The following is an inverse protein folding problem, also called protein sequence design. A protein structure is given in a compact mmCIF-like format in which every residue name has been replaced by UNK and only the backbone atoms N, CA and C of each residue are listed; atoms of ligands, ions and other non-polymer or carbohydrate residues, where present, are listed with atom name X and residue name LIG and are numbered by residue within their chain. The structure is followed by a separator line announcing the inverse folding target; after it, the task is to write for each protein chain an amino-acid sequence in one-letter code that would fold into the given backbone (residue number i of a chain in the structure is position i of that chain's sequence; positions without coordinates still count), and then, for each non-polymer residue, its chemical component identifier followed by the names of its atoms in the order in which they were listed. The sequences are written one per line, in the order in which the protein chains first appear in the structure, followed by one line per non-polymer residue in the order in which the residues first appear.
data_IF_770609909217
#
_entry.id   IF_770609909217
#
_cell.length_a   1.000
_cell.length_b   1.000
_cell.length_c   1.000
_cell.angle_alpha   90.00
_cell.angle_beta   90.00
_cell.angle_gamma   90.00
#
_symmetry.space_group_name_H-M   'P 1'
#
loop_
_entity.id
_entity.type
_entity.pdbx_description
1 polymer ?
#
# COMPACT_ATOMS: atom_id res chain seq x y z
N UNK A 1 6.41 -15.68 8.91
CA UNK A 1 5.76 -16.62 9.26
C UNK A 1 5.02 -17.33 7.85
N UNK A 2 5.29 -17.13 6.64
CA UNK A 2 5.42 -17.77 5.35
C UNK A 2 3.59 -17.98 5.32
N UNK A 3 2.82 -16.94 5.59
CA UNK A 3 1.80 -17.07 5.22
C UNK A 3 1.19 -17.01 3.58
N UNK A 4 0.08 -17.54 3.43
CA UNK A 4 -0.55 -17.52 1.98
C UNK A 4 -0.51 -16.02 1.49
N UNK A 5 -0.37 -15.48 -0.06
CA UNK A 5 -0.60 -14.47 -0.32
C UNK A 5 -2.05 -14.12 -0.75
N UNK A 6 -3.57 -14.02 0.14
CA UNK A 6 -4.53 -14.10 -0.62
C UNK A 6 -5.29 -12.91 -1.03
N UNK A 7 -5.32 -12.71 -1.95
CA UNK A 7 -5.97 -11.51 -2.73
C UNK A 7 -7.56 -11.88 -2.91
N UNK A 8 -8.44 -11.08 -2.32
CA UNK A 8 -10.15 -11.32 -2.54
C UNK A 8 -10.85 -10.15 -3.21
N UNK A 9 -9.85 -9.37 -3.61
CA UNK A 9 -10.22 -8.30 -4.38
C UNK A 9 -10.06 -8.30 -6.26
N UNK A 10 -10.70 -8.23 -7.00
CA UNK A 10 -10.09 -8.21 -8.98
C UNK A 10 -9.96 -6.70 -8.78
N UNK A 11 -9.65 -6.04 -10.51
CA UNK A 11 -9.38 -5.26 -10.99
C UNK A 11 -10.61 -3.84 -10.74
N UNK A 12 -11.18 -4.47 -10.69
CA UNK A 12 -12.28 -3.61 -10.53
C UNK A 12 -13.01 -3.28 -9.49
N UNK A 13 -12.55 -3.74 -8.75
CA UNK A 13 -12.80 -3.70 -6.93
C UNK A 13 -14.30 -4.31 -6.30
N UNK A 14 -14.92 -5.77 -7.22
CA UNK A 14 -15.67 -6.57 -6.95
C UNK A 14 -14.78 -7.71 -6.09
N UNK A 15 -15.57 -8.94 -5.23
CA UNK A 15 -15.25 -9.99 -4.85
C UNK A 15 -14.34 -10.99 -5.75
N UNK A 16 -13.90 -11.48 -5.92
CA UNK A 16 -13.10 -12.50 -6.53
C UNK A 16 -13.56 -13.95 -6.26
N UNK A 17 -13.46 -15.32 -6.93
CA UNK A 17 -13.48 -16.40 -6.63
C UNK A 17 -13.08 -17.11 -4.80
N UNK A 18 -12.36 -16.33 -4.45
CA UNK A 18 -11.67 -16.67 -3.17
C UNK A 18 -12.42 -16.49 -2.33
N UNK A 19 -13.95 -15.93 -2.40
CA UNK A 19 -14.71 -15.84 -1.37
C UNK A 19 -16.22 -16.86 -1.47
N UNK A 20 -16.74 -17.21 -0.64
CA UNK A 20 -18.03 -17.94 -0.56
C UNK A 20 -18.51 -17.34 -1.62
N UNK A 21 -19.29 -18.71 -2.62
CA UNK A 21 -20.28 -18.11 -3.84
C UNK A 21 -21.34 -17.38 -3.45
N UNK A 22 -22.01 -17.23 -2.75
CA UNK A 22 -23.14 -16.08 -2.20
C UNK A 22 -22.51 -14.35 -2.57
N UNK A 23 -21.26 -14.04 -2.36
CA UNK A 23 -20.33 -13.10 -2.31
C UNK A 23 -19.74 -12.83 -3.43
N UNK A 24 -19.31 -13.55 -4.41
CA UNK A 24 -18.96 -13.61 -5.53
C UNK A 24 -19.45 -12.11 -6.42
N UNK A 25 -18.38 -11.42 -7.12
CA UNK A 25 -19.07 -10.01 -8.08
C UNK A 25 -19.43 -9.25 -7.20
N UNK A 26 -20.07 -9.35 -5.68
CA UNK A 26 -20.06 -8.18 -5.13
C UNK A 26 -18.87 -7.13 -4.69
N UNK A 27 -19.58 -5.64 -4.80
CA UNK A 27 -19.32 -4.70 -4.75
C UNK A 27 -18.19 -4.71 -2.97
N UNK A 28 -17.09 -4.10 -3.16
CA UNK A 28 -16.24 -3.70 -1.83
C UNK A 28 -17.33 -3.36 -0.76
N UNK A 29 -17.64 -2.22 -0.92
CA UNK A 29 -18.37 -1.58 0.02
C UNK A 29 -19.61 -1.99 0.31
N UNK A 30 -20.60 -2.82 -0.83
CA UNK A 30 -21.76 -3.21 -0.44
C UNK A 30 -21.12 -4.78 0.71
N UNK A 31 -20.34 -4.92 -0.24
CA UNK A 31 -19.46 -6.45 0.67
C UNK A 31 -19.28 -6.43 2.19
N UNK A 32 -18.63 -5.33 2.27
CA UNK A 32 -18.31 -4.47 3.34
C UNK A 32 -19.58 -4.49 4.36
N UNK A 33 -20.61 -3.79 4.15
CA UNK A 33 -22.00 -3.78 5.05
C UNK A 33 -22.55 -5.32 5.31
N UNK A 34 -22.32 -6.01 4.28
CA UNK A 34 -22.97 -7.41 4.14
C UNK A 34 -22.04 -8.10 5.15
N UNK A 35 -20.86 -7.79 5.68
CA UNK A 35 -19.94 -8.41 6.43
C UNK A 35 -20.19 -8.36 8.08
N UNK A 36 -20.47 -6.91 8.16
CA UNK A 36 -21.27 -6.50 9.67
C UNK A 36 -22.47 -6.94 10.08
N UNK A 37 -23.86 -7.28 8.66
CA UNK A 37 -24.70 -7.50 9.22
C UNK A 37 -24.91 -9.23 9.21
N UNK A 38 -23.61 -10.00 8.65
CA UNK A 38 -23.91 -11.37 9.02
C UNK A 38 -22.83 -11.63 10.40
N UNK A 39 -22.19 -10.49 10.98
CA UNK A 39 -21.74 -10.69 12.20
C UNK A 39 -22.20 -10.15 13.43
N UNK A 40 -23.42 -9.33 12.97
CA UNK A 40 -24.55 -9.27 13.86
C UNK A 40 -25.58 -10.44 13.88
N UNK A 41 -25.53 -11.03 13.06
CA UNK A 41 -26.89 -11.68 12.60
C UNK A 41 -26.46 -13.31 13.41
N UNK A 42 -24.82 -13.54 13.81
CA UNK A 42 -24.18 -14.81 14.47
C UNK A 42 -23.93 -14.22 15.69
N UNK A 43 -24.00 -12.87 16.30
CA UNK A 43 -23.44 -12.71 17.67
C UNK A 43 -22.42 -12.85 17.89
N UNK A 44 -21.52 -12.35 17.13
CA UNK A 44 -19.80 -12.49 17.10
C UNK A 44 -19.65 -11.12 16.78
N UNK A 45 -20.23 -10.08 16.64
CA UNK A 45 -20.26 -8.89 16.98
C UNK A 45 -20.18 -8.23 18.92
N UNK A 46 -18.66 -7.60 19.13
CA UNK A 46 -18.91 -6.83 20.41
C UNK A 46 -19.12 -5.73 20.14
N UNK A 47 -18.89 -4.38 19.25
CA UNK A 47 -18.81 -3.28 19.41
C UNK A 47 -18.90 -2.82 17.81
N UNK A 48 -19.61 -1.55 17.80
CA UNK A 48 -18.88 -0.42 16.60
C UNK A 48 -18.80 0.56 17.31
N UNK A 49 -17.76 1.75 17.31
CA UNK A 49 -17.21 2.46 17.06
C UNK A 49 -17.11 3.89 15.90
N UNK A 50 -17.45 5.07 15.62
CA UNK A 50 -17.17 5.54 15.08
C UNK A 50 -15.32 5.93 14.99
N UNK A 51 -14.70 5.98 14.26
CA UNK A 51 -13.22 6.28 14.04
C UNK A 51 -12.72 7.26 12.93
N UNK A 52 -12.07 8.15 13.08
CA UNK A 52 -11.68 9.16 12.16
C UNK A 52 -10.01 8.20 12.24
N UNK A 53 -9.95 8.56 10.90
CA UNK A 53 -8.73 7.97 10.20
C UNK A 53 -8.04 8.45 8.78
N UNK A 54 -7.19 7.99 8.26
CA UNK A 54 -6.85 8.90 7.38
C UNK A 54 -6.89 7.91 6.08
N UNK A 55 -7.50 7.86 5.17
CA UNK A 55 -7.85 7.13 4.27
C UNK A 55 -7.27 7.45 2.94
N UNK A 56 -6.66 6.71 2.22
CA UNK A 56 -5.67 7.18 0.62
C UNK A 56 -6.91 7.28 -0.47
N UNK A 57 -6.84 8.01 -0.93
CA UNK A 57 -7.45 8.71 -2.23
C UNK A 57 -6.75 9.44 -3.74
N UNK A 58 -7.25 8.62 -4.99
CA UNK A 58 -6.52 8.51 -6.00
C UNK A 58 -6.27 10.47 -6.42
N UNK A 59 -5.50 10.87 -6.90
CA UNK A 59 -4.95 12.24 -6.70
C UNK A 59 -6.12 12.75 -7.94
N UNK A 60 -6.29 11.56 -9.02
CA UNK A 60 -7.80 12.55 -10.23
C UNK A 60 -9.01 12.07 -9.66
N UNK A 61 -8.80 11.03 -9.38
CA UNK A 61 -10.75 10.57 -9.47
C UNK A 61 -11.46 10.75 -8.07
N UNK A 62 -10.64 11.23 -7.12
CA UNK A 62 -10.96 11.50 -5.83
C UNK A 62 -11.07 10.25 -4.75
N UNK A 63 -11.27 8.87 -5.98
CA UNK A 63 -11.64 7.04 -5.66
C UNK A 63 -10.67 6.50 -4.03
N UNK A 64 -11.45 6.16 -3.01
CA UNK A 64 -10.52 5.24 -2.09
C UNK A 64 -9.78 4.23 -3.17
N UNK A 65 -8.47 4.21 -2.90
CA UNK A 65 -7.47 3.35 -2.87
C UNK A 65 -7.37 2.01 -2.41
N UNK A 66 -7.52 0.83 -3.12
CA UNK A 66 -7.55 -0.06 -2.41
C UNK A 66 -6.22 -0.83 -2.63
N UNK A 67 -4.83 -1.48 -1.97
CA UNK A 67 -3.97 -2.35 -2.10
C UNK A 67 -4.39 -3.49 -2.87
N UNK A 68 -3.27 -3.84 -3.51
CA UNK A 68 -3.73 -5.27 -4.73
C UNK A 68 -2.34 -5.80 -4.78
N UNK A 69 -2.18 -7.07 -4.52
CA UNK A 69 -1.06 -8.17 -4.81
C UNK A 69 -1.27 -8.27 -6.51
N UNK A 70 -0.38 -7.41 -7.29
CA UNK A 70 -0.08 -7.85 -8.70
C UNK A 70 1.62 -8.19 -8.83
N UNK A 71 1.57 -8.45 -10.02
CA UNK A 71 3.27 -8.86 -10.67
C UNK A 71 3.85 -7.08 -11.27
N UNK A 72 4.27 -6.80 -10.95
CA UNK A 72 5.17 -5.28 -10.65
C UNK A 72 6.38 -5.19 -11.28
N UNK A 73 6.90 -4.17 -12.00
CA UNK A 73 8.54 -3.72 -12.04
C UNK A 73 8.69 -2.98 -11.02
N UNK A 74 9.80 -3.68 -10.31
CA UNK A 74 10.62 -2.77 -9.77
C UNK A 74 12.13 -2.56 -9.61
N UNK A 75 12.29 -1.43 -9.44
CA UNK A 75 14.37 -0.92 -9.70
C UNK A 75 15.10 -1.10 -8.34
N UNK A 76 15.62 -1.77 -8.40
CA UNK A 76 16.98 -1.99 -7.31
C UNK A 76 17.25 -0.68 -6.57
N UNK A 77 16.45 -0.06 -6.05
CA UNK A 77 17.20 1.16 -5.55
C UNK A 77 18.22 1.47 -4.43
N UNK A 78 18.39 0.53 -3.50
CA UNK A 78 19.35 -0.03 -2.73
C UNK A 78 20.75 0.02 -3.37
N UNK A 79 21.00 -0.48 -4.47
CA UNK A 79 22.19 -1.23 -4.93
C UNK A 79 22.41 0.46 -6.18
N UNK A 80 21.68 1.58 -6.32
CA UNK A 80 21.62 2.20 -6.96
C UNK A 80 22.20 3.77 -6.08
N UNK A 81 21.39 3.60 -4.88
CA UNK A 81 21.53 4.72 -3.63
C UNK A 81 23.20 4.42 -3.30
N UNK A 82 23.70 3.39 -3.07
CA UNK A 82 25.60 3.15 -2.85
C UNK A 82 26.34 4.15 -3.08
N UNK A 83 26.65 4.44 -4.89
CA UNK A 83 27.08 5.35 -5.49
C UNK A 83 26.62 6.78 -4.91
N UNK A 84 25.28 7.10 -5.48
CA UNK A 84 24.81 8.49 -5.05
C UNK A 84 25.20 8.95 -3.67
N UNK A 85 25.17 7.77 -2.41
CA UNK A 85 25.51 8.48 -1.14
C UNK A 85 27.23 8.16 -0.90
N UNK A 86 27.68 8.00 -2.02
CA UNK A 86 29.33 8.10 -1.91
C UNK A 86 29.76 9.40 -2.55
N UNK A 87 29.18 9.59 -3.58
CA UNK A 87 29.47 11.04 -4.79
C UNK A 87 29.03 11.95 -3.15
N UNK A 88 27.83 12.30 -2.37
CA UNK A 88 27.69 13.29 -1.62
C UNK A 88 29.54 13.38 -0.16
N UNK A 89 29.31 11.89 0.10
CA UNK A 89 30.18 12.04 0.92
C UNK A 89 31.73 12.41 0.67
N UNK A 90 32.13 12.08 -0.71
CA UNK A 90 33.65 12.30 -1.20
C UNK A 90 33.27 13.59 -1.55
N UNK A 91 32.32 14.92 -1.13
CA UNK A 91 32.10 15.82 -2.01
C UNK A 91 32.27 16.17 -3.05
N UNK A 92 32.04 15.52 -4.24
CA UNK A 92 31.65 15.38 -5.63
C UNK A 92 30.55 16.17 -5.69
N UNK A 93 29.31 15.88 -5.13
CA UNK A 93 28.31 16.64 -4.80
C UNK A 93 27.97 17.06 -3.27
N UNK A 94 27.47 18.66 -3.54
CA UNK A 94 27.25 19.02 -1.98
C UNK A 94 25.67 19.92 -1.82
N UNK A 95 25.19 19.62 -1.26
CA UNK A 95 23.68 20.55 -1.01
C UNK A 95 24.37 21.60 0.05
N UNK A 96 23.52 22.57 -0.82
CA UNK A 96 23.09 24.15 0.17
C UNK A 96 21.95 24.18 0.21
N UNK A 97 21.38 24.54 1.71
CA UNK A 97 22.35 24.56 2.48
C UNK A 97 22.68 22.95 3.18
N UNK A 98 23.83 23.13 3.68
CA UNK A 98 24.16 21.43 4.16
C UNK A 98 23.69 20.82 4.89
N UNK A 99 22.77 20.81 5.47
CA UNK A 99 21.89 20.25 6.28
C UNK A 99 20.68 19.37 5.56
N UNK A 100 20.60 19.55 4.67
CA UNK A 100 20.23 18.86 3.46
C UNK A 100 20.65 17.75 3.22
N UNK A 101 22.02 17.43 3.50
CA UNK A 101 23.05 16.23 3.86
C UNK A 101 22.42 15.22 4.41
N UNK A 102 22.06 15.56 6.01
CA UNK A 102 21.65 14.31 6.80
C UNK A 102 20.29 13.98 6.28
N UNK A 103 19.22 14.50 5.71
CA UNK A 103 18.26 14.13 4.83
C UNK A 103 17.99 13.41 4.04
N UNK A 104 18.82 13.42 3.13
CA UNK A 104 19.59 13.10 1.76
C UNK A 104 19.87 11.92 2.20
N UNK A 105 20.88 11.37 2.79
CA UNK A 105 21.71 10.49 3.73
C UNK A 105 20.40 9.44 4.13
N UNK A 106 19.58 9.77 5.43
CA UNK A 106 18.69 9.25 5.68
C UNK A 106 17.30 8.93 4.88
N UNK A 107 16.82 9.52 3.85
CA UNK A 107 16.47 8.84 3.06
C UNK A 107 16.79 7.52 1.74
N UNK A 108 17.93 8.07 1.08
CA UNK A 108 18.99 6.78 0.64
C UNK A 108 18.95 5.71 1.80
N UNK A 109 19.29 5.36 3.07
CA UNK A 109 20.15 4.87 3.87
C UNK A 109 18.61 3.92 3.89
N UNK A 110 17.40 4.06 4.09
CA UNK A 110 16.39 3.47 4.04
C UNK A 110 15.52 3.15 3.07
N UNK A 111 15.94 3.30 2.02
CA UNK A 111 15.58 3.46 0.63
C UNK A 111 14.94 1.90 -0.01
N UNK A 112 13.83 2.03 -0.15
CA UNK A 112 12.57 0.38 -0.65
C UNK A 112 13.46 0.17 -2.52
N UNK A 113 12.56 -0.52 -2.97
CA UNK A 113 12.56 -1.12 -4.29
C UNK A 113 11.66 0.02 -4.79
N UNK A 114 12.30 0.28 -5.94
CA UNK A 114 11.23 1.23 -6.50
C UNK A 114 10.52 1.13 -7.49
N UNK A 115 8.82 0.81 -7.34
CA UNK A 115 8.15 0.11 -8.30
C UNK A 115 8.20 1.14 -9.86
N UNK A 116 8.32 0.98 -10.53
CA UNK A 116 8.40 1.79 -11.90
C UNK A 116 7.14 1.41 -12.83
N UNK A 117 6.50 0.72 -12.51
CA UNK A 117 5.60 -0.08 -13.75
C UNK A 117 4.16 1.03 -13.05
N UNK A 118 3.40 1.60 -13.71
CA UNK A 118 2.13 2.36 -13.67
C UNK A 118 0.87 1.57 -14.55
#
# INVERSE_FOLDING_TARGET
HQLPMISILDETGHLNDQVPEDWQGMERFEARKRVVDWFVAQDLLEKIDDHEHVVPHGDRSGTVIEPMLTDQWYCDAPSLAKEALRAVADGETRFIPNNWTKTYNEWLNNIEPWCISR
#
